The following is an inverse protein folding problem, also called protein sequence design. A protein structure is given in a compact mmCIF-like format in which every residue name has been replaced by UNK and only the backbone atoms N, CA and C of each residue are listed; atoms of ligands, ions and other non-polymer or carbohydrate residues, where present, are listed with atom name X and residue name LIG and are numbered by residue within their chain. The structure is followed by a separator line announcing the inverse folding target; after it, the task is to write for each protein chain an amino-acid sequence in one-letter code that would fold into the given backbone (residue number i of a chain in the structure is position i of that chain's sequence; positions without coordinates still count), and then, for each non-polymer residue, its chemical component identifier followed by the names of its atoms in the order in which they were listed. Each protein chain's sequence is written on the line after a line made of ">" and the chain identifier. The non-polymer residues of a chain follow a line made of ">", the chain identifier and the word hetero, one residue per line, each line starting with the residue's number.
data_IF_489434024875
#
_entry.id   IF_489434024875
#
_cell.length_a   1.000
_cell.length_b   1.000
_cell.length_c   1.000
_cell.angle_alpha   90.00
_cell.angle_beta   90.00
_cell.angle_gamma   90.00
#
_symmetry.space_group_name_H-M   'P 1'
#
loop_
_entity.id
_entity.type
_entity.pdbx_description
1 polymer ?
#
# COMPACT_ATOMS: atom_id res chain seq x y z
N UNK A 1 40.23 33.53 46.45
CA UNK A 1 39.94 31.88 46.48
C UNK A 1 38.56 32.19 45.69
N UNK A 2 38.42 31.92 44.31
CA UNK A 2 37.64 31.91 43.47
C UNK A 2 36.46 30.66 43.47
N UNK A 3 35.04 30.41 43.24
CA UNK A 3 34.55 28.87 43.37
C UNK A 3 34.88 28.84 41.75
N UNK A 4 34.65 27.18 41.71
CA UNK A 4 35.16 26.59 40.30
C UNK A 4 33.52 26.70 39.46
N UNK A 5 33.73 27.49 38.08
CA UNK A 5 32.41 27.59 37.45
C UNK A 5 32.29 25.76 36.77
N UNK A 6 30.78 25.88 37.31
CA UNK A 6 30.15 24.52 36.55
C UNK A 6 29.80 24.93 35.20
N UNK A 7 30.34 24.44 34.18
CA UNK A 7 29.82 24.26 32.93
C UNK A 7 28.46 23.14 32.85
N UNK A 8 27.11 23.18 32.85
CA UNK A 8 26.19 22.72 32.34
C UNK A 8 26.94 22.49 30.37
N UNK A 9 27.12 21.30 30.64
CA UNK A 9 26.78 21.21 29.17
C UNK A 9 24.75 20.82 28.24
N UNK A 10 24.94 21.64 28.06
CA UNK A 10 23.50 21.27 27.22
C UNK A 10 23.23 19.90 26.33
N UNK A 11 23.07 19.34 26.72
CA UNK A 11 22.45 18.03 25.84
C UNK A 11 21.88 18.62 24.34
N UNK A 12 22.42 18.21 23.62
CA UNK A 12 21.83 19.01 22.07
C UNK A 12 21.13 17.53 21.71
N UNK A 13 19.63 17.88 21.87
CA UNK A 13 18.60 17.41 20.85
C UNK A 13 19.16 16.95 19.71
N UNK A 14 20.04 16.06 18.92
CA UNK A 14 19.82 15.70 17.58
C UNK A 14 18.70 16.12 16.82
N UNK A 15 18.39 17.15 16.45
CA UNK A 15 17.53 17.54 14.98
C UNK A 15 18.08 16.25 14.43
N UNK A 16 17.36 15.41 14.00
CA UNK A 16 17.40 14.33 13.20
C UNK A 16 16.37 14.99 12.05
N UNK A 17 16.89 15.13 10.41
CA UNK A 17 16.42 16.29 9.49
C UNK A 17 14.93 15.08 9.41
N UNK A 18 13.96 15.62 9.07
CA UNK A 18 12.93 15.13 8.56
C UNK A 18 13.30 13.77 7.50
N UNK A 19 12.62 12.71 7.65
CA UNK A 19 12.80 11.61 6.57
C UNK A 19 12.73 12.52 4.90
N UNK A 20 13.63 12.26 3.78
CA UNK A 20 13.01 12.47 2.72
C UNK A 20 12.40 11.45 2.10
N UNK A 21 11.08 12.10 1.54
CA UNK A 21 10.34 11.32 1.16
C UNK A 21 10.66 10.89 -0.31
N UNK A 22 10.60 9.88 -1.66
CA UNK A 22 10.65 9.64 -2.36
C UNK A 22 10.77 10.76 -3.55
N UNK A 23 9.28 11.49 -3.39
CA UNK A 23 8.80 12.19 -3.73
C UNK A 23 8.20 13.70 -3.50
N UNK A 24 7.83 14.86 -3.58
CA UNK A 24 7.18 15.76 -2.83
C UNK A 24 5.56 15.08 -2.61
N UNK A 25 5.01 15.08 -1.31
CA UNK A 25 3.81 15.39 -1.32
C UNK A 25 2.81 16.45 -1.24
N UNK A 26 1.75 15.94 -1.67
CA UNK A 26 0.83 17.74 -1.66
C UNK A 26 0.91 17.78 -0.28
N UNK A 27 1.39 18.95 0.17
CA UNK A 27 0.74 19.56 1.35
C UNK A 27 -0.76 20.26 2.01
N UNK A 28 -0.93 19.57 3.14
CA UNK A 28 -2.32 19.67 3.62
C UNK A 28 -2.43 20.34 4.30
N UNK A 29 -3.32 21.32 5.00
CA UNK A 29 -3.64 21.99 6.22
C UNK A 29 -4.53 21.16 6.80
N UNK A 30 -3.97 20.47 7.69
CA UNK A 30 -4.77 19.77 8.99
C UNK A 30 -4.95 20.20 10.04
N UNK A 31 -5.93 19.75 10.94
CA UNK A 31 -6.33 20.33 12.28
C UNK A 31 -5.43 19.90 13.37
N UNK A 32 -4.71 20.70 14.04
CA UNK A 32 -3.73 19.87 14.91
C UNK A 32 -4.34 19.53 15.87
N UNK A 33 -5.78 19.93 16.69
CA UNK A 33 -6.19 19.30 17.64
C UNK A 33 -7.13 17.92 16.85
N UNK A 34 -7.74 16.59 17.12
CA UNK A 34 -8.20 16.19 17.54
C UNK A 34 -9.90 16.75 17.79
N UNK A 35 -10.67 16.18 17.42
CA UNK A 35 -12.17 16.02 18.09
C UNK A 35 -12.03 15.56 19.43
N UNK A 36 -12.93 15.62 20.35
CA UNK A 36 -13.60 15.17 21.23
C UNK A 36 -14.65 13.52 20.89
N UNK A 37 -14.65 13.44 19.61
CA UNK A 37 -15.25 12.79 19.83
C UNK A 37 -15.77 12.60 18.08
N UNK A 38 -16.13 11.21 17.13
CA UNK A 38 -16.96 10.95 15.83
C UNK A 38 -17.33 10.35 16.40
N UNK A 39 -17.75 10.09 15.11
CA UNK A 39 -18.93 8.82 14.83
C UNK A 39 -17.85 7.56 14.27
N UNK A 40 -16.94 8.15 13.12
CA UNK A 40 -15.71 6.89 13.30
C UNK A 40 -14.44 7.14 13.38
N UNK A 41 -13.24 6.70 13.52
CA UNK A 41 -12.37 7.16 13.79
C UNK A 41 -10.94 6.43 12.76
N UNK A 42 -10.60 6.41 11.87
CA UNK A 42 -10.01 5.98 10.71
C UNK A 42 -7.98 6.54 11.22
N UNK A 43 -8.06 5.21 11.36
CA UNK A 43 -6.13 4.96 12.35
C UNK A 43 -5.15 4.62 10.77
N UNK A 44 -4.73 5.75 10.32
CA UNK A 44 -3.89 5.64 9.06
C UNK A 44 -4.10 6.22 7.97
N UNK A 45 -3.37 7.25 7.65
CA UNK A 45 -3.54 8.16 6.27
C UNK A 45 -3.25 7.74 5.10
N UNK A 46 -2.81 6.42 4.66
CA UNK A 46 -2.90 5.68 3.53
C UNK A 46 -3.61 5.22 2.45
N UNK A 47 -3.32 5.07 1.32
CA UNK A 47 -4.80 5.10 0.36
C UNK A 47 -5.66 4.30 1.22
N UNK A 48 -5.58 3.18 1.54
CA UNK A 48 -6.88 2.51 2.14
C UNK A 48 -7.94 3.47 3.36
N UNK A 49 -7.26 4.08 4.22
CA UNK A 49 -7.46 4.83 5.14
C UNK A 49 -8.36 6.24 4.99
N UNK A 50 -7.74 6.94 3.84
CA UNK A 50 -8.17 8.28 3.52
C UNK A 50 -9.27 7.95 1.97
N UNK A 51 -9.28 6.66 1.57
CA UNK A 51 -11.10 6.12 0.62
C UNK A 51 -11.71 6.15 1.32
N UNK A 52 -11.61 5.05 2.78
CA UNK A 52 -12.40 4.71 4.15
C UNK A 52 -12.97 6.02 4.42
N UNK A 53 -12.42 6.77 4.75
CA UNK A 53 -12.72 7.74 5.65
C UNK A 53 -13.55 8.94 4.56
N UNK A 54 -12.99 8.81 3.11
CA UNK A 54 -13.74 9.83 2.61
C UNK A 54 -15.02 9.18 2.10
N UNK A 55 -15.37 7.60 2.27
CA UNK A 55 -16.97 6.91 1.44
C UNK A 55 -17.20 7.01 2.87
N UNK A 56 -17.44 7.13 4.44
CA UNK A 56 -17.60 7.73 5.83
C UNK A 56 -18.31 8.72 5.91
N UNK A 57 -17.62 9.67 5.31
CA UNK A 57 -18.25 10.87 5.35
C UNK A 57 -18.94 11.49 4.27
N UNK A 58 -18.68 11.11 2.93
CA UNK A 58 -19.86 10.79 1.84
C UNK A 58 -21.49 10.19 2.36
N UNK A 59 -21.19 9.20 3.12
CA UNK A 59 -22.48 8.85 4.31
C UNK A 59 -23.12 9.65 5.07
N UNK A 60 -22.48 10.65 5.16
CA UNK A 60 -22.57 11.80 6.37
C UNK A 60 -22.36 11.44 7.91
N UNK A 61 -21.15 10.29 7.92
CA UNK A 61 -21.01 10.08 9.11
C UNK A 61 -19.85 11.61 9.36
N UNK A 62 -19.88 11.32 10.96
CA UNK A 62 -18.55 12.29 11.29
C UNK A 62 -17.20 11.42 11.61
N UNK A 63 -16.28 11.88 10.29
CA UNK A 63 -14.95 10.97 10.48
C UNK A 63 -14.06 11.88 11.02
N UNK A 64 -13.02 11.14 11.80
CA UNK A 64 -11.73 11.59 12.35
C UNK A 64 -10.51 10.87 11.88
N UNK A 65 -9.87 11.00 10.67
CA UNK A 65 -9.00 10.17 9.98
C UNK A 65 -7.37 10.75 11.01
N UNK A 66 -6.73 9.99 11.38
CA UNK A 66 -5.42 10.00 12.59
C UNK A 66 -3.99 9.67 11.37
N UNK A 67 -3.13 9.94 11.46
CA UNK A 67 -2.07 10.01 11.01
C UNK A 67 -0.88 10.13 11.42
N UNK A 68 -0.06 9.01 12.00
CA UNK A 68 1.50 9.36 12.84
C UNK A 68 2.36 10.21 12.32
N UNK A 69 2.52 10.05 10.76
CA UNK A 69 3.31 10.65 10.28
C UNK A 69 2.09 11.92 9.13
N UNK A 70 2.85 11.71 7.27
CA UNK A 70 1.97 12.34 6.73
C UNK A 70 1.06 11.77 5.78
N UNK A 71 0.06 12.05 5.27
CA UNK A 71 -0.74 11.61 4.75
C UNK A 71 -0.23 10.87 3.36
N UNK A 72 -0.38 9.72 3.24
CA UNK A 72 0.27 8.52 1.75
C UNK A 72 1.77 8.33 1.95
N UNK A 73 2.57 9.19 3.07
CA UNK A 73 4.29 9.54 3.24
C UNK A 73 4.68 7.77 3.17
N UNK A 74 4.27 6.38 3.33
CA UNK A 74 4.80 5.14 2.95
C UNK A 74 4.37 4.21 2.30
N UNK A 75 3.53 3.27 2.02
CA UNK A 75 3.34 2.48 0.99
C UNK A 75 2.49 3.69 -0.17
N UNK A 76 1.85 3.94 -0.08
CA UNK A 76 0.85 4.86 -0.87
C UNK A 76 1.67 5.70 -2.17
N UNK A 77 3.03 6.18 -1.43
CA UNK A 77 3.45 6.94 -2.41
C UNK A 77 4.89 6.16 -3.03
N UNK A 78 5.09 5.27 -2.82
CA UNK A 78 6.05 4.36 -2.79
C UNK A 78 6.12 3.10 -4.21
N UNK A 79 5.14 2.92 -4.51
CA UNK A 79 4.28 1.98 -6.08
C UNK A 79 4.83 2.93 -7.01
N UNK A 80 4.61 1.52 -8.16
CA UNK A 80 4.36 2.17 -8.77
C UNK A 80 3.17 2.92 -9.94
N UNK A 81 2.47 2.76 -9.24
CA UNK A 81 0.95 3.65 -9.96
C UNK A 81 0.21 2.44 -10.39
N UNK A 82 0.23 1.71 -11.12
CA UNK A 82 -0.83 0.86 -11.16
C UNK A 82 -2.20 0.10 -10.96
N UNK A 83 -3.46 0.48 -11.66
CA UNK A 83 -4.17 0.21 -11.24
C UNK A 83 -4.77 -0.73 -12.12
N UNK A 84 -4.77 -1.85 -11.79
CA UNK A 84 -5.22 -3.28 -13.05
C UNK A 84 -5.89 -4.30 -11.96
N UNK A 85 -6.76 -4.97 -12.92
CA UNK A 85 -7.37 -6.17 -13.09
C UNK A 85 -6.71 -7.44 -13.24
N UNK A 86 -6.11 -7.17 -14.76
CA UNK A 86 -5.12 -8.38 -14.84
C UNK A 86 -4.12 -9.11 -14.02
N UNK A 87 -4.23 -10.06 -14.43
CA UNK A 87 -3.92 -11.05 -13.36
C UNK A 87 -4.01 -10.74 -11.93
N UNK A 88 -4.71 -10.62 -11.44
CA UNK A 88 -5.82 -10.24 -10.27
C UNK A 88 -6.11 -11.67 -9.45
N UNK A 89 -6.05 -12.28 -8.63
CA UNK A 89 -6.98 -13.51 -7.93
C UNK A 89 -8.10 -13.35 -7.49
N UNK A 90 -8.76 -14.63 -8.12
CA UNK A 90 -10.41 -14.60 -8.37
C UNK A 90 -10.85 -13.55 -6.84
N UNK A 91 -10.55 -13.94 -5.64
CA UNK A 91 -11.04 -13.32 -4.52
C UNK A 91 -10.59 -11.67 -4.80
N UNK A 92 -9.97 -11.28 -5.07
CA UNK A 92 -9.61 -10.00 -5.09
C UNK A 92 -9.95 -9.02 -6.51
N UNK A 93 -10.62 -9.70 -7.97
CA UNK A 93 -10.87 -9.35 -8.55
C UNK A 93 -12.41 -8.52 -8.75
N UNK A 94 -13.10 -8.92 -7.88
CA UNK A 94 -14.50 -7.84 -8.20
C UNK A 94 -14.09 -6.57 -7.14
N UNK A 95 -12.93 -6.72 -5.95
CA UNK A 95 -12.40 -5.28 -5.79
C UNK A 95 -11.51 -4.39 -6.82
N UNK A 96 -10.81 -4.98 -7.66
CA UNK A 96 -10.10 -4.68 -8.58
C UNK A 96 -10.90 -4.02 -9.78
N UNK A 97 -12.07 -4.63 -10.14
CA UNK A 97 -12.90 -4.18 -11.24
C UNK A 97 -13.80 -2.65 -10.55
N UNK A 98 -14.23 -2.92 -9.46
CA UNK A 98 -14.78 -2.07 -8.95
C UNK A 98 -14.50 -0.57 -8.25
N UNK A 99 -13.15 -0.87 -7.96
CA UNK A 99 -11.65 0.09 -7.97
C UNK A 99 -11.80 1.30 -9.13
N UNK A 100 -11.55 0.41 -10.22
CA UNK A 100 -11.27 1.24 -11.44
C UNK A 100 -12.47 1.72 -11.76
N UNK A 101 -13.83 1.50 -11.73
CA UNK A 101 -14.86 2.36 -11.79
C UNK A 101 -14.57 3.81 -11.19
N UNK A 102 -14.80 3.36 -9.64
CA UNK A 102 -14.81 4.23 -8.35
C UNK A 102 -13.07 5.40 -8.96
N UNK A 103 -12.07 4.57 -9.29
CA UNK A 103 -10.72 5.75 -10.29
C UNK A 103 -11.58 6.61 -10.88
N UNK A 104 -12.52 6.15 -12.08
CA UNK A 104 -13.05 7.25 -12.78
C UNK A 104 -13.95 8.26 -12.40
N UNK A 105 -15.00 8.09 -11.18
CA UNK A 105 -15.71 8.50 -10.74
C UNK A 105 -15.24 9.47 -9.36
N UNK A 106 -14.23 9.13 -8.72
CA UNK A 106 -13.20 10.24 -8.02
C UNK A 106 -13.38 11.38 -8.30
N UNK A 107 -12.74 11.43 -9.65
CA UNK A 107 -12.07 13.05 -9.55
C UNK A 107 -13.78 13.75 -10.16
N UNK A 108 -14.69 13.33 -10.89
CA UNK A 108 -15.73 14.07 -11.02
C UNK A 108 -16.47 14.63 -9.96
N UNK A 109 -16.61 13.57 -9.20
CA UNK A 109 -17.25 13.41 -7.42
C UNK A 109 -16.54 14.73 -6.52
N UNK A 110 -15.56 14.44 -6.49
CA UNK A 110 -14.73 15.44 -5.10
C UNK A 110 -13.64 16.62 -6.15
N UNK A 111 -14.02 17.13 -7.16
CA UNK A 111 -13.17 17.92 -7.79
C UNK A 111 -11.36 17.62 -7.54
N UNK A 112 -10.86 16.84 -7.26
CA UNK A 112 -9.77 16.15 -6.98
C UNK A 112 -8.82 15.46 -7.97
N UNK A 113 -7.81 15.84 -8.25
CA UNK A 113 -7.05 15.31 -9.15
C UNK A 113 -5.99 13.77 -8.42
N UNK A 114 -6.23 12.95 -8.68
CA UNK A 114 -5.49 11.96 -8.54
C UNK A 114 -4.12 11.27 -9.62
N UNK A 115 -4.20 11.96 -10.49
CA UNK A 115 -3.11 11.65 -11.67
C UNK A 115 -3.95 9.87 -12.38
N UNK A 116 -5.14 9.39 -11.96
CA UNK A 116 -5.72 8.40 -12.82
C UNK A 116 -6.13 8.81 -14.13
N UNK A 117 -5.95 7.65 -15.10
CA UNK A 117 -5.65 7.57 -16.10
C UNK A 117 -5.85 5.92 -16.82
N UNK A 118 -7.10 5.80 -17.47
CA UNK A 118 -7.00 4.39 -17.79
C UNK A 118 -5.68 4.84 -19.13
N UNK A 119 -5.13 3.81 -19.19
CA UNK A 119 -3.87 3.84 -20.04
C UNK A 119 -3.60 2.41 -21.20
N UNK A 120 -4.42 1.40 -20.32
CA UNK A 120 -3.85 0.07 -21.18
C UNK A 120 -2.51 -0.35 -20.47
N UNK A 121 -2.78 -1.46 -19.74
CA UNK A 121 -1.54 -2.53 -19.48
C UNK A 121 -0.99 -2.84 -20.58
N UNK A 122 0.47 -2.81 -20.98
CA UNK A 122 0.89 -4.00 -22.05
C UNK A 122 1.69 -4.99 -21.58
N UNK A 123 1.55 -6.47 -21.59
CA UNK A 123 2.38 -7.32 -21.09
C UNK A 123 3.04 -7.98 -22.25
N UNK A 124 4.16 -8.22 -22.13
CA UNK A 124 4.89 -8.97 -23.23
C UNK A 124 5.90 -10.33 -22.61
N UNK A 125 5.71 -11.60 -23.73
CA UNK A 125 6.56 -12.35 -23.00
C UNK A 125 7.29 -12.96 -24.39
N UNK A 126 8.40 -13.68 -23.97
CA UNK A 126 9.07 -14.92 -24.88
C UNK A 126 8.61 -16.26 -24.48
N UNK A 127 8.10 -15.89 -23.18
CA UNK A 127 7.92 -17.60 -22.65
C UNK A 127 6.52 -18.10 -22.73
N UNK A 128 6.47 -19.15 -23.45
CA UNK A 128 5.07 -19.99 -23.71
C UNK A 128 4.16 -20.16 -22.54
N UNK A 129 4.96 -20.65 -21.51
CA UNK A 129 4.14 -20.82 -20.52
C UNK A 129 3.40 -19.35 -19.95
N UNK A 130 4.36 -18.46 -19.81
CA UNK A 130 3.72 -17.12 -19.34
C UNK A 130 2.38 -17.06 -20.43
N UNK A 131 2.71 -16.93 -21.19
CA UNK A 131 1.49 -16.24 -22.38
C UNK A 131 0.06 -17.66 -22.22
N UNK A 132 0.69 -18.74 -21.99
CA UNK A 132 -0.62 -19.66 -21.75
C UNK A 132 -1.31 -19.54 -20.15
N UNK A 133 -0.46 -19.50 -19.29
CA UNK A 133 -1.19 -18.94 -17.91
C UNK A 133 -2.12 -17.58 -18.13
N UNK A 134 -1.45 -16.16 -18.99
CA UNK A 134 -1.99 -15.17 -19.00
C UNK A 134 -3.34 -16.07 -19.99
N UNK A 135 -3.72 -16.25 -20.77
CA UNK A 135 -4.59 -16.98 -21.88
C UNK A 135 -5.71 -17.77 -20.45
N UNK A 136 -5.29 -18.61 -19.66
CA UNK A 136 -6.16 -19.64 -18.57
C UNK A 136 -6.49 -18.63 -18.14
N UNK A 137 -6.08 -17.08 -17.46
CA UNK A 137 -6.63 -16.08 -16.62
C UNK A 137 -7.54 -15.73 -17.46
N UNK A 138 -7.03 -15.54 -18.64
CA UNK A 138 -8.62 -14.41 -19.31
C UNK A 138 -9.90 -14.84 -19.23
N UNK A 139 -9.32 -16.46 -19.36
CA UNK A 139 -10.89 -17.30 -19.40
C UNK A 139 -12.08 -16.88 -18.48
N UNK A 140 -11.40 -17.21 -17.17
CA UNK A 140 -11.75 -16.69 -15.98
C UNK A 140 -12.62 -15.27 -15.95
N UNK A 141 -11.13 -14.25 -16.68
CA UNK A 141 -11.92 -13.04 -16.32
C UNK A 141 -12.85 -12.43 -17.30
N UNK A 142 -12.97 -13.41 -18.09
CA UNK A 142 -13.77 -13.05 -19.46
C UNK A 142 -15.80 -13.13 -18.55
N UNK A 143 -15.60 -13.73 -17.62
CA UNK A 143 -16.74 -14.59 -16.62
C UNK A 143 -17.11 -13.79 -15.49
N UNK A 144 -15.69 -12.82 -15.36
CA UNK A 144 -16.08 -11.73 -14.63
C UNK A 144 -16.31 -10.56 -15.30
N UNK A 145 -16.67 -10.46 -16.11
CA UNK A 145 -16.87 -9.18 -17.08
C UNK A 145 -15.60 -7.92 -17.67
N UNK A 146 -14.17 -8.94 -17.39
CA UNK A 146 -13.17 -7.74 -17.50
C UNK A 146 -12.40 -8.37 -18.88
N UNK A 147 -12.79 -7.04 -20.15
CA UNK A 147 -11.63 -7.11 -20.93
C UNK A 147 -10.35 -6.99 -20.95
N UNK A 148 -10.06 -7.97 -21.49
CA UNK A 148 -8.49 -8.54 -22.12
C UNK A 148 -8.42 -9.26 -23.25
N UNK A 149 -7.01 -8.58 -24.00
CA UNK A 149 -6.92 -8.98 -25.46
C UNK A 149 -5.70 -10.18 -25.51
N UNK A 150 -5.47 -11.00 -25.52
CA UNK A 150 -4.12 -11.65 -25.86
C UNK A 150 -3.56 -11.14 -27.45
N UNK A 151 -2.26 -10.87 -27.58
CA UNK A 151 -1.68 -10.78 -28.40
C UNK A 151 -0.92 -11.66 -29.13
N UNK A 152 -0.66 -12.05 -30.37
CA UNK A 152 -0.16 -12.36 -31.58
C UNK A 152 1.27 -12.46 -31.36
N UNK A 153 1.92 -12.80 -31.66
CA UNK A 153 3.70 -12.23 -31.76
C UNK A 153 4.07 -11.31 -32.78
N UNK A 154 3.05 -11.16 -33.82
CA UNK A 154 3.28 -9.89 -34.52
C UNK A 154 2.46 -8.58 -33.85
N UNK A 155 1.21 -8.98 -33.36
CA UNK A 155 0.49 -7.43 -32.35
C UNK A 155 1.38 -7.26 -31.46
N UNK A 156 1.86 -8.64 -30.36
CA UNK A 156 2.72 -7.83 -29.58
C UNK A 156 4.11 -6.93 -30.21
N UNK A 157 4.56 -8.00 -31.01
CA UNK A 157 5.85 -6.93 -31.62
C UNK A 157 5.70 -5.59 -32.37
N UNK A 158 4.42 -5.47 -32.55
CA UNK A 158 3.80 -4.00 -33.21
C UNK A 158 3.72 -3.24 -31.55
N UNK A 159 2.93 -3.40 -31.22
CA UNK A 159 2.78 -2.69 -29.72
C UNK A 159 4.38 -2.33 -28.49
N UNK A 160 4.84 -3.37 -28.98
CA UNK A 160 6.24 -3.15 -28.09
C UNK A 160 7.10 -3.20 -28.93
N UNK A 161 7.20 -2.17 -30.04
CA UNK A 161 7.80 -1.43 -30.58
C UNK A 161 8.98 -0.94 -30.09
N UNK A 162 9.00 -0.07 -28.95
CA UNK A 162 10.22 0.35 -28.33
C UNK A 162 10.82 -0.20 -27.79
N UNK A 163 10.88 -2.09 -27.51
CA UNK A 163 11.98 -2.98 -26.88
C UNK A 163 12.81 -3.17 -28.03
N UNK A 164 12.91 -2.83 -29.33
CA UNK A 164 13.65 -2.77 -30.52
C UNK A 164 13.81 -4.82 -30.88
N UNK A 165 13.02 -5.99 -29.98
CA UNK A 165 12.47 -6.83 -30.64
C UNK A 165 11.61 -7.07 -30.59
N UNK A 166 11.35 -8.46 -31.44
CA UNK A 166 10.02 -9.67 -31.27
C UNK A 166 9.86 -9.91 -30.36
N UNK A 167 8.55 -10.76 -30.13
CA UNK A 167 7.88 -11.11 -29.04
C UNK A 167 7.00 -12.51 -29.42
N UNK A 168 7.25 -13.58 -28.93
CA UNK A 168 6.10 -14.72 -28.75
C UNK A 168 4.67 -14.14 -28.63
N UNK A 169 4.22 -13.36 -27.63
CA UNK A 169 3.05 -12.72 -27.23
C UNK A 169 3.02 -11.95 -26.47
N UNK A 170 1.70 -11.27 -25.99
CA UNK A 170 1.81 -10.40 -25.03
C UNK A 170 0.02 -10.41 -24.48
N UNK A 171 -0.41 -9.66 -23.92
CA UNK A 171 -1.33 -9.28 -23.12
C UNK A 171 -1.68 -7.85 -23.33
N UNK A 172 -3.02 -7.15 -23.89
CA UNK A 172 -3.08 -5.78 -23.43
C UNK A 172 -4.84 -6.08 -22.61
N UNK A 173 -4.57 -5.16 -21.66
CA UNK A 173 -6.04 -5.25 -20.42
C UNK A 173 -5.97 -3.36 -20.74
N UNK A 174 -6.94 -3.03 -21.81
CA UNK A 174 -7.50 -1.80 -21.81
C UNK A 174 -8.31 -1.00 -20.56
N UNK A 175 -9.06 -1.54 -19.98
CA UNK A 175 -9.38 -1.19 -18.89
C UNK A 175 -8.45 -0.48 -17.74
N UNK A 176 -7.32 -1.38 -17.83
CA UNK A 176 -6.23 -0.70 -16.55
C UNK A 176 -5.31 0.26 -16.79
N UNK A 177 -5.11 1.22 -15.76
CA UNK A 177 -4.69 2.09 -15.90
C UNK A 177 -3.25 2.17 -14.52
N UNK A 178 -3.35 3.60 -14.45
CA UNK A 178 -2.06 4.25 -13.78
C UNK A 178 -2.75 5.56 -12.67
N UNK A 179 -2.43 5.54 -11.45
CA UNK A 179 -2.86 6.87 -10.59
C UNK A 179 -1.41 7.24 -10.36
N UNK A 180 -1.19 8.26 -9.57
CA UNK A 180 0.32 9.16 -9.42
C UNK A 180 0.08 8.93 -7.64
N UNK A 181 0.93 8.25 -7.25
CA UNK A 181 1.24 7.81 -6.23
C UNK A 181 1.24 9.22 -4.85
N UNK A 182 2.12 10.18 -5.50
CA UNK A 182 2.03 11.50 -4.52
C UNK A 182 0.99 12.27 -4.15
N UNK A 183 -0.01 11.92 -6.00
CA UNK A 183 -0.99 12.60 -5.43
C UNK A 183 -2.54 11.80 -4.75
N UNK A 184 -2.60 10.59 -5.55
CA UNK A 184 -3.70 10.15 -5.10
C UNK A 184 -4.06 10.64 -3.17
N UNK A 185 -3.53 9.66 -2.73
CA UNK A 185 -3.89 9.85 -0.99
C UNK A 185 -4.38 11.56 -0.56
N UNK A 186 -3.03 12.27 -0.95
CA UNK A 186 -3.34 13.49 -0.85
C UNK A 186 -4.51 13.92 -1.27
N UNK A 187 -4.73 13.69 -2.31
CA UNK A 187 -6.30 14.35 -3.41
C UNK A 187 -7.81 13.84 -2.26
N UNK A 188 -7.66 12.64 -2.15
CA UNK A 188 -8.70 11.85 -1.66
C UNK A 188 -8.67 12.69 0.20
N UNK A 189 -7.81 13.39 0.72
CA UNK A 189 -7.87 13.35 1.99
C UNK A 189 -8.41 14.94 1.76
N UNK A 190 -8.00 15.70 0.72
CA UNK A 190 -8.47 16.53 0.71
C UNK A 190 -9.70 17.11 0.44
N UNK A 191 -10.73 15.56 -0.40
CA UNK A 191 -11.38 15.32 -0.12
C UNK A 191 -12.51 15.55 0.52
N UNK A 192 -12.27 14.42 1.48
CA UNK A 192 -12.78 13.97 3.12
C UNK A 192 -12.43 15.36 3.51
N UNK A 193 -11.73 16.45 3.56
CA UNK A 193 -11.73 17.57 4.57
C UNK A 193 -12.82 18.76 3.95
N UNK A 194 -13.06 18.56 2.44
CA UNK A 194 -14.26 18.86 1.71
C UNK A 194 -15.61 18.84 2.43
N UNK A 195 -15.68 17.29 2.49
CA UNK A 195 -17.13 16.92 2.77
C UNK A 195 -17.36 16.81 4.67
N UNK A 196 -16.06 17.84 5.14
CA UNK A 196 -16.52 18.11 6.98
C UNK A 196 -15.67 16.84 7.65
N UNK A 197 -14.94 16.00 7.09
CA UNK A 197 -14.10 15.47 7.84
C UNK A 197 -12.95 15.95 8.26
N UNK A 198 -12.38 15.42 9.64
CA UNK A 198 -11.04 16.39 10.09
C UNK A 198 -9.91 15.21 9.69
N UNK A 199 -8.82 15.68 9.66
CA UNK A 199 -7.70 14.97 9.00
C UNK A 199 -6.48 15.35 10.11
N UNK A 200 -5.86 14.89 10.66
CA UNK A 200 -5.13 14.98 12.16
C UNK A 200 -3.47 14.33 11.51
N UNK A 201 -2.64 14.93 11.22
CA UNK A 201 -1.26 14.55 10.52
C UNK A 201 -0.21 14.61 12.07
N UNK A 202 0.52 13.66 11.77
CA UNK A 202 1.42 14.02 13.12
C UNK A 202 0.92 13.42 14.78
N UNK A 203 -0.36 12.75 14.27
CA UNK A 203 -0.91 12.21 15.59
C UNK A 203 -1.18 10.41 14.99
N UNK A 204 -0.18 9.90 16.12
CA UNK A 204 -0.43 8.69 16.05
C UNK A 204 -1.42 8.23 16.98
N UNK A 205 -2.12 6.91 16.83
CA UNK A 205 -2.96 6.14 17.77
C UNK A 205 -1.92 5.22 18.56
N UNK A 206 -2.63 5.19 19.97
CA UNK A 206 -1.57 4.63 20.96
C UNK A 206 -2.11 3.62 21.29
N UNK A 207 -3.35 3.29 21.02
CA UNK A 207 -4.19 2.29 21.88
C UNK A 207 -6.01 2.83 21.80
N UNK A 208 -6.63 2.07 22.10
CA UNK A 208 -7.99 1.78 22.02
C UNK A 208 -8.42 2.31 23.65
N UNK A 209 -9.80 2.84 23.56
CA UNK A 209 -10.75 2.37 24.96
C UNK A 209 -11.92 1.60 25.09
N UNK A 210 -11.75 0.43 26.07
CA UNK A 210 -12.95 -0.05 26.05
C UNK A 210 -14.15 -0.01 27.02
N UNK A 211 -15.53 -0.07 26.32
CA UNK A 211 -16.70 0.27 27.87
C UNK A 211 -17.97 -0.68 27.60
N UNK A 212 -18.07 -1.46 28.49
CA UNK A 212 -18.69 -2.81 28.47
C UNK A 212 -18.23 -3.56 27.17
N UNK A 213 -17.30 -4.32 26.75
CA UNK A 213 -16.85 -5.29 25.96
C UNK A 213 -16.88 -4.26 24.37
N UNK A 214 -17.06 -3.38 24.17
CA UNK A 214 -16.74 -2.85 23.36
C UNK A 214 -16.04 -1.24 22.65
N UNK A 215 -15.48 -0.56 21.62
CA UNK A 215 -14.92 -0.17 21.76
C UNK A 215 -15.91 1.57 22.16
N UNK A 216 -14.74 2.37 23.11
CA UNK A 216 -15.38 3.44 23.69
C UNK A 216 -14.51 4.89 23.01
N UNK A 217 -13.15 4.10 22.63
CA UNK A 217 -12.54 5.37 22.14
C UNK A 217 -11.27 5.66 21.54
N UNK A 218 -10.60 5.61 20.86
CA UNK A 218 -9.40 5.49 20.23
C UNK A 218 -8.35 6.59 21.13
N UNK A 219 -7.23 6.05 21.50
CA UNK A 219 -6.52 6.65 22.32
C UNK A 219 -4.79 7.34 21.44
N UNK A 220 -4.92 8.55 21.09
CA UNK A 220 -3.77 9.34 20.46
C UNK A 220 -2.46 10.34 21.36
N UNK A 221 -1.75 10.38 20.75
CA UNK A 221 -0.56 11.42 21.38
C UNK A 221 -1.30 12.48 21.90
N UNK A 222 -2.19 12.87 21.36
CA UNK A 222 -3.16 14.10 21.28
C UNK A 222 -3.97 14.11 22.10
N UNK A 223 -4.55 13.01 23.26
CA UNK A 223 -5.78 12.81 23.95
C UNK A 223 -6.63 11.96 23.05
N UNK A 224 -7.98 11.06 23.65
CA UNK A 224 -8.99 10.34 23.42
C UNK A 224 -9.94 11.00 22.61
N UNK A 225 -9.87 10.49 21.36
CA UNK A 225 -11.09 10.71 20.58
C UNK A 225 -12.44 9.61 21.02
N UNK A 226 -13.45 9.88 21.48
CA UNK A 226 -14.57 9.16 22.07
C UNK A 226 -15.43 8.78 20.53
N UNK A 227 -15.30 7.17 20.64
CA UNK A 227 -15.66 6.76 19.18
C UNK A 227 -16.66 5.12 19.91
N UNK A 228 -17.71 4.88 18.81
CA UNK A 228 -18.07 3.78 18.93
C UNK A 228 -17.41 2.71 17.72
N UNK A 229 -17.20 3.43 16.19
CA UNK A 229 -16.34 2.46 15.62
C UNK A 229 -14.79 2.93 15.21
N UNK A 230 -14.01 2.26 15.05
CA UNK A 230 -12.48 2.70 14.73
C UNK A 230 -12.36 1.44 13.52
N UNK A 231 -11.39 2.14 12.40
CA UNK A 231 -11.02 1.18 11.17
C UNK A 231 -9.67 1.46 11.75
N UNK A 232 -8.43 0.21 11.64
CA UNK A 232 -7.04 -0.09 11.33
C UNK A 232 -6.62 -0.19 9.77
N UNK A 233 -6.00 0.79 8.98
CA UNK A 233 -5.94 1.09 7.90
C UNK A 233 -4.31 0.79 8.55
N UNK A 234 -3.55 0.66 9.15
CA UNK A 234 -2.39 1.08 9.94
C UNK A 234 -1.06 -0.23 8.63
N UNK A 235 -1.45 -0.19 7.73
CA UNK A 235 -0.40 -1.04 6.89
C UNK A 235 0.34 -1.59 7.71
N UNK A 236 1.48 -1.53 7.21
CA UNK A 236 2.92 -2.18 8.10
C UNK A 236 2.97 -1.93 9.36
N UNK A 237 2.52 -1.00 10.41
CA UNK A 237 2.07 -1.15 11.39
C UNK A 237 0.94 -2.18 12.47
N UNK A 238 -0.06 -2.81 11.18
CA UNK A 238 -1.37 -3.01 11.52
C UNK A 238 -1.18 -4.47 12.61
N UNK A 239 0.20 -5.36 12.63
CA UNK A 239 0.64 -6.73 13.31
C UNK A 239 0.44 -6.04 14.49
N UNK A 240 1.70 -5.28 14.46
CA UNK A 240 1.56 -4.99 15.99
C UNK A 240 0.45 -4.02 16.94
N UNK A 241 0.03 -3.23 16.06
CA UNK A 241 -0.77 -2.62 16.90
C UNK A 241 -1.97 -3.81 17.07
N UNK A 242 -2.56 -4.63 16.50
CA UNK A 242 -3.19 -5.95 16.97
C UNK A 242 -2.70 -6.90 17.90
N UNK A 243 -1.13 -6.63 17.94
CA UNK A 243 -0.79 -7.30 18.78
C UNK A 243 -0.74 -6.45 20.32
N UNK A 244 -0.71 -5.52 20.55
CA UNK A 244 -1.04 -4.70 21.69
C UNK A 244 -2.77 -5.00 22.07
N UNK A 245 -3.40 -5.16 21.33
CA UNK A 245 -5.00 -5.58 21.64
C UNK A 245 -4.87 -7.25 21.76
N UNK A 246 -3.83 -7.63 22.33
CA UNK A 246 -4.08 -9.52 21.86
C UNK A 246 -4.69 -10.08 20.76
N UNK A 247 -4.59 -9.07 19.91
CA UNK A 247 -5.18 -9.57 18.37
C UNK A 247 -4.46 -10.48 17.82
N UNK A 248 -4.61 -11.64 17.20
CA UNK A 248 -3.25 -12.13 16.47
C UNK A 248 -3.59 -11.93 14.96
N UNK A 249 -2.95 -11.24 14.09
CA UNK A 249 -3.09 -10.56 12.72
C UNK A 249 -1.60 -11.37 12.02
N UNK A 250 -1.45 -12.02 11.27
CA UNK A 250 -0.15 -12.86 10.38
C UNK A 250 -0.15 -11.92 9.81
N UNK A 251 1.09 -11.12 9.37
CA UNK A 251 1.37 -10.43 8.89
C UNK A 251 3.40 -9.91 8.32
N UNK A 252 3.96 -10.03 7.51
CA UNK A 252 5.02 -9.96 7.04
C UNK A 252 5.52 -8.70 6.33
N UNK A 253 6.63 -8.20 6.70
CA UNK A 253 6.95 -7.03 5.73
C UNK A 253 8.02 -7.36 4.83
N UNK A 254 7.45 -7.00 3.04
CA UNK A 254 8.76 -7.33 2.43
C UNK A 254 9.18 -5.89 2.22
N UNK A 255 10.69 -5.95 2.05
CA UNK A 255 10.97 -4.58 1.61
C UNK A 255 11.57 -4.73 0.28
N UNK A 256 10.69 -3.58 -0.68
CA UNK A 256 11.17 -3.95 -2.20
C UNK A 256 11.99 -2.52 -2.65
N UNK A 257 12.53 -2.29 -3.57
CA UNK A 257 13.06 -0.95 -3.92
C UNK A 257 12.60 -0.79 -5.67
N UNK A 258 12.56 0.84 -5.82
CA UNK A 258 11.91 1.03 -6.80
C UNK A 258 13.01 1.88 -7.47
N UNK A 259 13.26 2.22 -9.16
CA UNK A 259 14.36 2.96 -9.44
C UNK A 259 13.42 4.25 -9.92
N UNK A 260 14.06 5.50 -9.77
CA UNK A 260 13.62 6.50 -10.57
C UNK A 260 14.51 7.01 -11.61
N UNK A 261 14.04 6.80 -13.04
CA UNK A 261 15.19 7.95 -14.13
C UNK A 261 14.34 8.68 -14.73
N UNK A 262 15.46 9.63 -15.19
CA UNK A 262 14.85 10.99 -16.16
C UNK A 262 14.39 11.15 -17.23
N UNK A 263 13.45 11.91 -17.31
CA UNK A 263 12.84 12.11 -18.81
C UNK A 263 13.31 11.78 -19.89
N UNK A 264 13.04 11.27 -20.95
CA UNK A 264 13.84 10.66 -22.17
C UNK A 264 13.04 11.65 -23.22
N UNK A 265 13.97 12.01 -24.60
CA UNK A 265 13.48 12.64 -25.51
C UNK A 265 12.40 11.69 -26.46
N UNK A 266 12.46 10.33 -26.61
CA UNK A 266 11.60 9.51 -27.07
C UNK A 266 10.36 9.46 -25.96
N UNK A 267 9.04 9.13 -26.12
CA UNK A 267 8.28 8.90 -25.36
C UNK A 267 7.99 7.17 -25.76
N UNK A 268 8.40 6.54 -24.42
CA UNK A 268 7.97 5.16 -24.16
C UNK A 268 6.65 4.74 -23.96
N UNK A 269 5.89 3.50 -23.75
CA UNK A 269 4.77 3.47 -23.86
C UNK A 269 4.30 3.69 -21.75
N UNK A 270 3.01 3.71 -22.04
CA UNK A 270 2.78 4.83 -20.44
C UNK A 270 2.80 3.43 -19.07
N UNK A 271 2.68 2.03 -19.48
CA UNK A 271 2.72 1.06 -18.37
C UNK A 271 2.93 -0.13 -19.74
N UNK A 272 4.21 -0.88 -19.48
CA UNK A 272 4.87 -1.70 -19.63
C UNK A 272 5.34 -2.98 -18.65
N UNK A 273 4.77 -4.01 -19.21
CA UNK A 273 5.58 -5.62 -18.23
C UNK A 273 6.25 -5.99 -19.04
N UNK A 274 7.40 -6.29 -19.25
CA UNK A 274 8.34 -7.81 -19.71
C UNK A 274 8.71 -8.05 -18.86
N UNK A 275 9.12 -9.47 -19.37
CA UNK A 275 9.96 -10.10 -18.41
C UNK A 275 10.64 -10.18 -17.01
N UNK A 276 10.03 -9.92 -16.08
CA UNK A 276 10.42 -9.65 -14.66
C UNK A 276 10.49 -7.99 -14.38
N UNK A 277 10.25 -7.17 -14.98
CA UNK A 277 10.52 -5.47 -15.11
C UNK A 277 9.08 -5.19 -15.24
N UNK A 278 8.88 -4.16 -14.90
CA UNK A 278 7.31 -3.10 -14.73
C UNK A 278 8.43 -1.80 -15.16
N UNK A 279 7.40 -1.07 -16.21
CA UNK A 279 8.10 0.35 -16.40
C UNK A 279 6.93 1.09 -16.69
N UNK A 280 6.75 2.09 -16.10
CA UNK A 280 5.50 2.91 -15.63
C UNK A 280 6.28 4.26 -15.79
N UNK A 281 5.44 5.64 -17.23
CA UNK A 281 5.89 6.74 -16.91
C UNK A 281 4.83 7.27 -16.32
N UNK A 282 5.58 8.71 -15.93
CA UNK A 282 4.63 9.85 -14.85
C UNK A 282 4.50 11.16 -15.57
N UNK A 283 3.54 11.47 -14.69
CA UNK A 283 2.80 12.88 -15.31
C UNK A 283 3.93 14.11 -15.59
N UNK A 284 4.97 13.80 -15.07
CA UNK A 284 6.12 14.79 -14.98
C UNK A 284 7.45 14.37 -16.07
N UNK A 285 7.12 13.11 -17.33
CA UNK A 285 7.96 12.54 -18.14
C UNK A 285 8.86 11.37 -17.49
N UNK A 286 9.50 11.16 -15.86
CA UNK A 286 10.10 10.60 -15.37
C UNK A 286 9.46 8.50 -15.78
N UNK A 287 10.47 7.99 -15.57
CA UNK A 287 10.04 6.48 -15.66
C UNK A 287 10.14 5.77 -13.91
N UNK A 288 9.50 4.95 -13.60
CA UNK A 288 9.41 4.29 -12.45
C UNK A 288 9.51 3.01 -12.59
N UNK A 289 11.09 2.39 -12.36
CA UNK A 289 10.91 0.84 -12.96
C UNK A 289 11.13 -0.09 -11.70
N UNK A 290 10.54 -1.24 -11.37
CA UNK A 290 10.33 -2.29 -10.68
C UNK A 290 10.40 -3.41 -10.69
N UNK A 291 11.05 -4.73 -10.16
CA UNK A 291 11.35 -5.89 -10.66
C UNK A 291 9.74 -6.17 -9.79
N UNK A 292 8.49 -6.86 -10.29
CA UNK A 292 7.84 -7.29 -9.58
C UNK A 292 8.22 -8.91 -9.04
N UNK A 293 7.48 -8.91 -7.53
CA UNK A 293 7.98 -10.00 -7.13
C UNK A 293 9.63 -10.15 -6.58
N UNK A 294 10.22 -9.66 -6.27
CA UNK A 294 11.28 -8.94 -5.78
C UNK A 294 11.68 -8.14 -4.78
N UNK A 295 11.82 -8.97 -3.47
CA UNK A 295 11.94 -8.19 -1.95
C UNK A 295 13.10 -8.45 -1.10
N UNK A 296 13.45 -8.09 -0.51
CA UNK A 296 14.48 -8.67 1.28
C UNK A 296 13.35 -9.32 2.23
N UNK A 297 13.38 -9.84 2.61
CA UNK A 297 12.69 -10.61 4.21
C UNK A 297 13.70 -10.06 5.16
N UNK A 298 13.11 -9.32 6.17
CA UNK A 298 14.15 -8.51 7.46
C UNK A 298 13.79 -9.82 8.47
N UNK A 299 14.83 -10.53 8.93
CA UNK A 299 14.37 -11.19 9.96
C UNK A 299 14.34 -10.95 11.54
N UNK A 300 12.88 -10.16 11.43
CA UNK A 300 11.95 -9.60 12.82
C UNK A 300 11.71 -10.75 13.55
N UNK A 301 11.40 -9.92 14.91
CA UNK A 301 10.81 -10.54 15.62
C UNK A 301 9.12 -11.49 15.29
N UNK A 302 8.87 -10.09 14.51
CA UNK A 302 7.25 -10.95 14.21
C UNK A 302 7.14 -11.56 12.86
N UNK A 303 8.04 -11.65 11.99
CA UNK A 303 8.37 -12.35 10.76
C UNK A 303 8.98 -14.42 11.17
N UNK A 304 9.61 -14.03 12.56
CA UNK A 304 10.13 -15.16 13.61
C UNK A 304 8.69 -15.80 13.91
N UNK A 305 7.79 -14.97 14.57
CA UNK A 305 6.53 -15.28 15.30
C UNK A 305 5.77 -16.25 14.24
N UNK A 306 5.22 -15.69 12.70
CA UNK A 306 4.40 -15.90 12.02
C UNK A 306 5.46 -16.98 11.08
N UNK A 307 6.23 -17.52 10.98
CA UNK A 307 7.01 -17.97 9.97
C UNK A 307 6.28 -19.04 9.11
N UNK A 308 6.08 -19.81 10.50
CA UNK A 308 5.32 -21.31 10.15
C UNK A 308 3.88 -20.51 8.93
N UNK A 309 3.47 -19.83 9.36
CA UNK A 309 2.16 -19.47 7.89
C UNK A 309 2.29 -19.11 7.00
N UNK A 310 3.76 -18.37 6.56
CA UNK A 310 3.88 -17.63 5.76
C UNK A 310 4.75 -18.80 4.78
N UNK A 311 5.16 -19.98 5.22
CA UNK A 311 5.93 -21.30 4.36
C UNK A 311 5.13 -22.00 3.41
N UNK A 312 3.72 -21.86 2.80
CA UNK A 312 3.70 -22.04 1.74
C UNK A 312 3.45 -20.75 0.65
N UNK A 313 3.53 -19.32 1.37
CA UNK A 313 3.88 -18.23 0.16
C UNK A 313 5.33 -18.31 -0.26
N UNK A 314 6.14 -18.72 1.08
CA UNK A 314 7.66 -18.74 0.60
C UNK A 314 8.18 -20.01 -0.22
N UNK A 315 7.54 -21.49 0.18
CA UNK A 315 7.72 -22.05 -1.02
C UNK A 315 6.94 -22.16 -2.61
N UNK A 316 6.17 -20.77 -2.45
CA UNK A 316 5.90 -20.53 -4.40
C UNK A 316 6.78 -19.66 -4.69
N UNK A 317 7.13 -18.61 -3.27
CA UNK A 317 8.04 -17.28 -3.99
C UNK A 317 9.50 -17.13 -3.62
N UNK A 318 9.78 -18.57 -3.45
CA UNK A 318 11.47 -18.30 -2.75
C UNK A 318 12.70 -18.09 -3.38
N UNK A 319 12.25 -18.08 -4.98
CA UNK A 319 13.08 -17.08 -5.93
C UNK A 319 13.08 -15.90 -6.18
N UNK A 320 11.89 -15.33 -5.32
CA UNK A 320 11.87 -14.04 -5.24
C UNK A 320 11.83 -13.00 -4.36
N UNK A 321 12.03 -13.56 -2.78
CA UNK A 321 12.34 -13.09 -1.82
C UNK A 321 13.68 -13.36 -1.17
N UNK A 322 14.32 -12.55 -1.16
CA UNK A 322 15.38 -12.80 -0.56
C UNK A 322 15.73 -12.46 0.99
N UNK A 323 16.71 -13.11 1.62
CA UNK A 323 17.16 -12.71 3.22
C UNK A 323 17.39 -11.13 2.84
N UNK A 324 16.70 -10.68 4.25
CA UNK A 324 17.45 -8.77 4.31
C UNK A 324 18.64 -9.26 5.50
N UNK A 325 18.79 -8.35 6.04
CA UNK A 325 19.65 -8.08 7.02
C UNK A 325 18.82 -7.10 8.49
N UNK A 326 19.02 -6.53 9.03
CA UNK A 326 18.89 -6.08 10.48
C UNK A 326 17.90 -5.00 9.83
N UNK A 327 17.70 -4.61 8.61
CA UNK A 327 16.98 -3.00 8.39
C UNK A 327 15.42 -2.86 8.96
N UNK A 328 14.95 -4.30 8.90
CA UNK A 328 13.36 -4.23 9.57
C UNK A 328 13.73 -4.53 10.90
N UNK A 329 14.66 -4.76 11.83
CA UNK A 329 14.71 -4.50 13.13
C UNK A 329 14.81 -2.53 13.74
N UNK A 330 15.20 -1.75 12.43
CA UNK A 330 15.11 -0.41 12.91
C UNK A 330 13.92 0.41 13.75
N UNK A 331 12.84 0.23 12.81
CA UNK A 331 12.35 1.12 13.11
C UNK A 331 11.16 0.38 13.90
N UNK A 332 11.09 -0.73 13.93
CA UNK A 332 10.12 -1.24 15.44
C UNK A 332 8.71 -1.72 14.85
N UNK A 333 8.29 -1.48 13.77
CA UNK A 333 6.69 -1.76 13.14
C UNK A 333 6.51 -3.27 12.93
N UNK A 334 7.89 -4.24 12.91
CA UNK A 334 7.78 -5.27 13.14
C UNK A 334 7.99 -6.19 14.34
N UNK A 335 7.83 -5.73 15.64
CA UNK A 335 7.94 -5.97 17.03
C UNK A 335 6.80 -6.40 17.71
N UNK A 336 7.07 -7.13 18.62
CA UNK A 336 6.45 -8.06 19.51
C UNK A 336 6.01 -7.26 21.21
N UNK A 337 6.70 -6.30 21.08
CA UNK A 337 7.04 -5.35 22.57
C UNK A 337 5.54 -4.57 22.79
N UNK A 338 4.77 -4.50 23.60
CA UNK A 338 3.69 -3.19 24.00
C UNK A 338 4.12 -2.54 24.72
N UNK A 339 3.42 -1.67 24.20
CA UNK A 339 3.80 0.06 24.82
C UNK A 339 2.72 0.14 26.27
N UNK A 340 2.83 1.35 26.58
CA UNK A 340 1.35 2.46 27.77
C UNK A 340 1.26 3.28 26.54
N UNK A 341 -0.19 3.42 26.75
CA UNK A 341 -0.66 4.47 26.18
C UNK A 341 -0.94 5.76 26.79
N UNK A 342 0.11 5.95 27.48
CA UNK A 342 0.35 7.30 28.00
C UNK A 342 1.77 7.59 27.96
N UNK A 343 2.65 6.87 27.43
CA UNK A 343 3.69 7.35 27.10
C UNK A 343 4.01 7.23 25.50
N UNK A 344 5.45 7.49 25.08
CA UNK A 344 5.46 7.69 23.77
C UNK A 344 5.86 6.24 23.07
N UNK A 345 4.90 6.04 22.03
CA UNK A 345 5.15 4.69 20.85
C UNK A 345 5.83 4.71 20.18
N UNK A 346 6.09 3.37 19.37
CA UNK A 346 6.97 3.16 18.21
C UNK A 346 6.97 3.52 17.49
N UNK A 347 5.29 3.94 16.93
CA UNK A 347 4.62 4.97 16.25
C UNK A 347 5.38 6.22 15.70
N UNK A 348 4.83 6.76 17.14
CA UNK A 348 5.32 8.20 17.16
C UNK A 348 7.46 8.47 16.68
N UNK A 349 8.17 7.30 17.45
CA UNK A 349 9.18 7.26 17.22
C UNK A 349 9.90 7.01 15.90
N UNK A 350 8.88 6.69 15.05
CA UNK A 350 9.08 6.11 13.44
C UNK A 350 7.25 6.31 13.24
N UNK A 351 7.66 7.83 12.60
CA UNK A 351 6.67 8.33 11.95
C UNK A 351 6.59 8.41 9.85
N UNK A 352 7.04 7.99 10.10
CA UNK A 352 7.49 7.20 8.10
C UNK A 352 8.63 6.74 8.32
N UNK A 353 8.39 5.09 7.94
CA UNK A 353 8.97 4.14 7.75
C UNK A 353 9.45 4.63 5.99
N UNK A 354 11.13 5.09 6.29
CA UNK A 354 11.53 5.17 5.59
C UNK A 354 13.28 4.18 4.74
N UNK A 355 12.94 2.92 4.70
CA UNK A 355 14.03 1.49 4.62
C UNK A 355 14.81 2.35 3.23
N UNK A 356 16.12 1.56 3.67
CA UNK A 356 17.00 2.06 2.26
C UNK A 356 16.91 0.72 1.69
N UNK A 357 17.05 1.56 0.14
CA UNK A 357 17.00 0.87 -1.17
C UNK A 357 18.01 -0.25 -0.83
N UNK A 358 18.27 -1.57 -1.82
CA UNK A 358 18.94 -2.44 -1.88
C UNK A 358 19.38 -2.57 -2.99
N UNK A 359 21.20 -2.24 -2.87
CA UNK A 359 21.96 -1.77 -4.45
C UNK A 359 21.82 -2.70 -5.06
N UNK A 360 21.66 -3.83 -4.74
CA UNK A 360 21.83 -4.92 -5.25
C UNK A 360 20.32 -5.03 -6.46
N UNK A 361 19.33 -4.90 -5.63
CA UNK A 361 18.07 -4.88 -6.47
C UNK A 361 17.75 -3.54 -7.37
N UNK A 362 18.33 -2.85 -7.04
CA UNK A 362 18.19 -1.20 -7.69
C UNK A 362 19.00 -1.50 -8.90
N UNK A 363 20.49 -1.77 -8.88
CA UNK A 363 21.12 -2.66 -10.25
C UNK A 363 20.14 -3.17 -11.20
N UNK A 364 19.96 -4.13 -10.36
CA UNK A 364 19.08 -5.43 -10.96
C UNK A 364 18.26 -4.95 -11.70
N UNK A 365 17.49 -4.06 -11.49
CA UNK A 365 16.02 -3.49 -11.80
C UNK A 365 16.85 -2.82 -12.87
N UNK A 366 17.29 -1.49 -12.94
CA UNK A 366 17.83 -0.56 -14.30
C UNK A 366 18.29 -1.31 -14.90
N UNK A 367 19.06 -2.52 -14.85
CA UNK A 367 19.56 -3.37 -15.95
C UNK A 367 18.86 -4.08 -16.65
N UNK A 368 17.36 -5.36 -16.29
CA UNK A 368 16.60 -5.53 -16.78
C UNK A 368 15.89 -4.09 -17.28
N UNK A 369 15.91 -3.14 -16.62
CA UNK A 369 14.63 -2.18 -17.52
C UNK A 369 15.64 -1.98 -19.10
N UNK A 370 16.64 -1.71 -19.11
CA UNK A 370 17.27 -1.18 -19.93
C UNK A 370 16.75 -2.65 -20.91
N UNK A 371 17.18 -4.11 -20.87
CA UNK A 371 17.52 -4.70 -21.56
C UNK A 371 15.85 -4.90 -22.03
N UNK A 372 14.74 -4.60 -21.61
CA UNK A 372 13.54 -4.51 -22.36
C UNK A 372 13.58 -3.60 -22.65
N UNK A 373 13.70 -2.27 -22.43
CA UNK A 373 13.71 -0.54 -23.28
C UNK A 373 15.30 0.33 -23.85
N UNK A 374 15.79 -0.31 -24.48
CA UNK A 374 17.53 -0.01 -24.58
C UNK A 374 17.32 1.71 -24.41
N UNK A 375 16.33 2.51 -25.02
CA UNK A 375 16.47 4.16 -25.10
C UNK A 375 16.72 4.01 -23.57
N UNK A 376 16.35 3.67 -22.25
CA UNK A 376 16.43 3.97 -20.64
C UNK A 376 18.01 4.19 -20.40
N UNK A 377 19.17 3.27 -21.93
CA UNK A 377 20.40 3.44 -21.34
C UNK A 377 20.88 4.90 -21.26
N UNK A 378 20.19 6.01 -21.94
CA UNK A 378 19.99 6.95 -22.23
C UNK A 378 19.60 8.32 -20.85
N UNK A 379 19.03 7.13 -19.72
CA UNK A 379 18.45 8.06 -18.68
C UNK A 379 19.15 7.66 -17.57
N UNK A 380 19.54 9.04 -17.04
CA UNK A 380 20.13 8.81 -15.73
C UNK A 380 19.63 8.51 -14.59
N UNK A 381 19.94 7.80 -13.97
CA UNK A 381 19.19 7.43 -12.41
C UNK A 381 18.56 8.84 -11.46
N UNK A 382 17.64 9.15 -11.32
CA UNK A 382 16.90 10.63 -10.72
C UNK A 382 16.67 10.24 -8.90
N UNK A 383 16.14 8.73 -9.15
CA UNK A 383 15.76 8.97 -7.26
C UNK A 383 15.86 7.50 -7.23
N UNK A 384 16.67 6.78 -5.91
CA UNK A 384 15.97 5.63 -5.64
C UNK A 384 15.34 5.31 -4.28
N UNK A 385 14.17 4.58 -3.80
CA UNK A 385 13.94 4.16 -2.84
C UNK A 385 13.03 3.02 -2.33
N UNK A 386 12.81 2.84 -0.87
CA UNK A 386 12.48 1.37 -1.58
C UNK A 386 10.77 2.04 0.06
N UNK A 387 10.11 0.91 0.36
CA UNK A 387 8.98 0.60 0.75
C UNK A 387 8.53 -0.87 1.48
N UNK A 388 8.26 -0.80 3.09
CA UNK A 388 7.70 -2.32 3.22
C UNK A 388 6.59 -2.43 2.77
N UNK A 389 6.00 -3.67 1.72
CA UNK A 389 5.05 -4.58 1.50
C UNK A 389 4.37 -4.79 2.38
N UNK A 390 3.33 -4.90 3.37
CA UNK A 390 2.47 -6.03 3.84
C UNK A 390 1.85 -6.83 3.71
N UNK A 391 2.54 -8.13 3.93
CA UNK A 391 2.14 -9.14 3.39
C UNK A 391 0.91 -10.03 4.10
N UNK A 392 0.35 -11.21 4.02
CA UNK A 392 -0.91 -11.78 4.33
C UNK A 392 0.41 -13.20 4.25
N UNK A 393 -0.46 -13.88 4.73
CA UNK A 393 0.21 -15.42 3.87
C UNK A 393 -0.17 -16.29 2.93
N UNK A 394 -1.30 -15.62 2.44
CA UNK A 394 -2.09 -15.55 1.42
C UNK A 394 -2.00 -14.97 0.46
N UNK A 395 -1.38 -13.92 0.40
CA UNK A 395 -1.34 -12.63 -0.37
C UNK A 395 -2.92 -11.80 -0.78
N UNK A 396 -3.65 -12.14 0.26
CA UNK A 396 -5.14 -11.55 0.05
C UNK A 396 -5.23 -10.35 1.34
N UNK A 397 -6.00 -9.13 1.42
CA UNK A 397 -5.59 -8.71 2.38
C UNK A 397 -6.97 -8.62 3.62
N UNK A 398 -6.59 -8.40 5.04
CA UNK A 398 -7.57 -9.17 6.14
C UNK A 398 -8.49 -7.16 6.19
N UNK A 399 -9.83 -8.05 5.83
CA UNK A 399 -10.62 -6.62 5.55
C UNK A 399 -12.22 -7.28 6.78
N UNK A 400 -12.22 -6.72 8.13
CA UNK A 400 -13.33 -6.95 8.73
C UNK A 400 -13.45 -6.86 10.00
N UNK A 401 -14.54 -7.21 11.14
CA UNK A 401 -14.56 -6.82 12.52
C UNK A 401 -13.32 -7.67 13.02
N UNK A 402 -12.73 -7.03 13.74
CA UNK A 402 -12.28 -8.13 14.84
C UNK A 402 -13.57 -8.34 15.96
N UNK A 403 -13.27 -9.89 16.31
CA UNK A 403 -13.99 -10.37 17.31
C UNK A 403 -14.01 -9.98 19.09
N UNK A 404 -13.07 -9.66 19.10
CA UNK A 404 -12.26 -9.58 20.37
C UNK A 404 -11.38 -7.92 20.64
N UNK A 405 -12.70 -7.72 19.83
CA UNK A 405 -12.62 -5.82 19.55
C UNK A 405 -13.92 -4.96 19.17
N UNK A 406 -14.59 -5.88 19.59
CA UNK A 406 -16.33 -5.31 18.80
C UNK A 406 -16.36 -3.68 18.63
N UNK A 407 -16.60 -3.05 17.55
CA UNK A 407 -16.17 -2.10 16.81
C UNK A 407 -14.86 -1.62 15.83
N UNK A 408 -13.89 -2.74 16.56
CA UNK A 408 -13.02 -2.35 15.68
C UNK A 408 -12.69 -3.08 14.28
N UNK A 409 -12.87 -2.59 12.99
CA UNK A 409 -12.30 -2.85 11.72
C UNK A 409 -10.71 -2.61 11.17
N UNK A 410 -10.57 -4.22 11.03
CA UNK A 410 -9.19 -4.28 10.41
C UNK A 410 -9.27 -3.98 8.77
N UNK A 411 -8.23 -3.65 8.48
CA UNK A 411 -7.62 -3.15 7.04
C UNK A 411 -6.74 -3.32 6.32
N UNK A 412 -5.50 -4.37 6.59
CA UNK A 412 -4.43 -4.33 6.19
C UNK A 412 -4.07 -5.76 5.43
N UNK A 413 -2.73 -5.53 5.09
CA UNK A 413 -1.95 -6.71 4.91
C UNK A 413 -2.14 -6.88 3.11
N UNK A 414 -2.24 -5.59 2.46
CA UNK A 414 -2.99 -5.43 0.73
C UNK A 414 -1.49 -6.14 -0.29
N UNK A 415 -0.79 -6.47 0.25
CA UNK A 415 0.35 -7.37 -0.06
C UNK A 415 1.01 -6.73 -1.75
N UNK A 416 1.09 -5.21 -1.29
CA UNK A 416 1.32 -4.99 -2.57
C UNK A 416 0.63 -4.55 -3.85
N UNK A 417 -0.35 -4.85 -3.15
CA UNK A 417 -2.31 -4.68 -4.48
C UNK A 417 -2.45 -3.41 -3.97
N UNK A 418 -3.04 -2.67 -2.62
CA UNK A 418 -3.60 -2.16 -2.25
C UNK A 418 -4.03 -0.78 -2.39
N UNK A 419 -2.68 -0.17 -3.43
CA UNK A 419 -3.01 1.05 -4.09
C UNK A 419 -3.98 1.17 -5.20
N UNK A 420 -3.69 -0.11 -6.14
CA UNK A 420 -5.30 0.34 -7.05
C UNK A 420 -6.43 -0.21 -7.11
N UNK A 421 -6.44 -0.83 -5.64
CA UNK A 421 -7.88 -0.92 -5.03
C UNK A 421 -8.65 -0.71 -4.08
N UNK A 422 -7.59 0.56 -3.53
CA UNK A 422 -7.97 1.44 -3.05
C UNK A 422 -9.59 1.81 -2.78
N UNK A 423 -9.47 2.32 -3.82
CA UNK A 423 -11.24 2.96 -3.56
C UNK A 423 -12.61 1.71 -3.37
N UNK A 424 -12.00 0.53 -3.84
CA UNK A 424 -13.35 -0.58 -3.93
C UNK A 424 -12.91 -0.61 -2.32
N UNK A 425 -11.77 -0.86 -1.68
CA UNK A 425 -11.33 -1.37 -0.46
C UNK A 425 -12.03 -0.26 0.60
N UNK A 426 -11.76 0.94 0.58
CA UNK A 426 -12.50 2.02 0.96
C UNK A 426 -13.86 1.52 1.19
N UNK A 427 -14.59 1.79 0.08
CA UNK A 427 -15.88 1.57 -0.17
C UNK A 427 -16.47 0.42 0.79
N UNK A 428 -16.10 -0.52 0.60
CA UNK A 428 -16.47 -1.85 1.58
C UNK A 428 -16.33 -1.88 2.65
N UNK A 429 -14.94 -1.28 3.03
CA UNK A 429 -14.82 -0.84 4.45
C UNK A 429 -15.97 0.10 5.01
N UNK A 430 -16.10 1.04 4.61
CA UNK A 430 -17.32 1.88 4.43
C UNK A 430 -18.64 1.34 4.55
N UNK A 431 -19.29 0.23 4.29
CA UNK A 431 -20.15 -0.46 4.06
C UNK A 431 -20.39 -1.08 5.25
N UNK A 432 -19.15 -1.62 5.60
CA UNK A 432 -18.99 -2.63 6.93
C UNK A 432 -19.56 -1.97 8.00
N UNK A 433 -19.02 -0.95 8.11
CA UNK A 433 -18.95 0.42 9.44
C UNK A 433 -20.42 0.76 9.46
N UNK A 434 -20.84 1.06 8.03
CA UNK A 434 -22.28 1.82 8.46
C UNK A 434 -22.98 0.65 8.59
N UNK A 435 -23.13 -0.69 8.06
CA UNK A 435 -24.57 -1.68 8.20
C UNK A 435 -25.00 -1.79 6.96
N UNK A 436 -24.31 -1.30 6.02
CA UNK A 436 -24.74 -0.83 4.25
C UNK A 436 -24.91 -2.43 3.96
N UNK A 437 -25.61 -2.40 2.45
CA UNK A 437 -25.00 -3.67 1.89
C UNK A 437 -23.81 -4.06 1.23
N UNK A 438 -23.07 -4.82 1.30
CA UNK A 438 -21.31 -4.31 0.50
C UNK A 438 -21.44 -4.82 -0.44
N UNK A 439 -20.78 -3.95 -1.38
CA UNK A 439 -20.96 -3.68 -2.92
C UNK A 439 -19.86 -4.95 -3.26
N UNK A 440 -19.37 -5.70 -2.64
CA UNK A 440 -19.05 -7.30 -3.14
C UNK A 440 -18.94 -8.01 -1.72
N UNK A 441 -18.90 -9.40 -2.29
CA UNK A 441 -18.75 -10.46 -1.19
C UNK A 441 -17.68 -10.11 0.17
N UNK A 442 -17.42 -9.62 1.16
CA UNK A 442 -16.62 -9.75 2.10
C UNK A 442 -15.96 -10.84 2.79
N UNK A 443 -16.51 -11.87 2.33
CA UNK A 443 -16.09 -13.04 3.24
C UNK A 443 -14.70 -13.53 2.85
N UNK A 444 -14.19 -13.15 1.76
CA UNK A 444 -12.93 -13.62 1.08
C UNK A 444 -11.68 -12.93 2.18
N UNK A 445 -12.15 -11.81 2.60
CA UNK A 445 -11.31 -10.67 3.26
C UNK A 445 -11.30 -11.12 4.54
N UNK A 446 -12.26 -11.58 5.35
CA UNK A 446 -12.57 -12.07 6.32
C UNK A 446 -10.97 -12.11 7.34
N UNK A 447 -10.14 -11.35 8.28
CA UNK A 447 -9.50 -11.90 8.92
C UNK A 447 -9.26 -13.17 9.74
N UNK A 448 -10.02 -13.75 10.34
CA UNK A 448 -10.77 -14.57 10.96
C UNK A 448 -10.44 -16.05 10.24
N UNK A 449 -9.82 -15.93 9.18
CA UNK A 449 -9.06 -16.93 8.31
C UNK A 449 -8.39 -17.25 8.74
N UNK A 450 -7.71 -16.31 9.43
CA UNK A 450 -6.30 -17.05 9.85
C UNK A 450 -5.84 -16.85 11.43
N UNK A 451 -7.22 -18.13 11.80
CA UNK A 451 -7.35 -18.26 13.00
C UNK A 451 -7.21 -19.90 12.78
N UNK A 452 -7.93 -20.82 11.61
CA UNK A 452 -8.11 -21.75 11.00
C UNK A 452 -6.64 -21.85 10.18
N UNK A 453 -6.39 -22.93 10.23
CA UNK A 453 -4.94 -23.53 9.41
C UNK A 453 -5.77 -23.03 7.98
N UNK A 454 -5.16 -21.86 7.35
CA UNK A 454 -6.00 -20.95 6.12
C UNK A 454 -4.51 -21.28 4.93
N UNK A 455 -4.01 -22.85 5.25
CA UNK A 455 -2.54 -23.08 4.68
C UNK A 455 -2.98 -23.70 3.38
N UNK A 456 -3.94 -23.51 2.72
CA UNK A 456 -4.37 -23.65 1.46
C UNK A 456 -4.20 -23.33 0.40
N UNK A 457 -4.26 -22.21 0.19
CA UNK A 457 -4.35 -20.86 -1.27
C UNK A 457 -3.46 -19.48 -1.31
N UNK A 458 -2.56 -19.83 -1.30
CA UNK A 458 -1.97 -18.16 -1.99
C UNK A 458 -2.08 -18.19 -3.07
N UNK A 459 -2.80 -16.78 -3.20
CA UNK A 459 -2.56 -15.83 -4.39
C UNK A 459 -2.04 -16.21 -5.58
N UNK A 460 -2.64 -16.31 -6.76
CA UNK A 460 -1.68 -16.69 -7.91
C UNK A 460 -0.84 -16.05 -8.95
N UNK A 461 -0.27 -14.91 -8.30
CA UNK A 461 0.20 -13.64 -8.95
C UNK A 461 1.56 -13.36 -8.40
#
# INVERSE_FOLDING_TARGET
>A
MNPPLTMHRAQGAATTMPPTLPQPLRLLETSPTPPASADVVVIGGGIIGVFTAYYLAKRGLSVALIEKGRIGAEQSSRNWGWCRQQNRDARELPMATRSLELWDQFAADSGEDTGFKRCGLLYLSDDEAQIAGWAKWREFAITAGVTTHMLSGSEASERGRATGRAWKGGVFSPSDGTADPAKAAPAVAAALIKLGGTVHQNCAARGIEMEGGRLSGVVTEAGTIKTRAAVLAGGAWASSFCNQLDVRFPLATIRQSIVRVAPLAQQLPAALAGPNVAVTRRPDGHYVLAISGRGRADPTPQLLRFAPQFIPMFAKRWRNVFPGGLEGMRWGHETRARWKLDAPTPMERARILNPTPDPAGVRETHRRAIKLLPALREARIANTWAGYIDSTPDGVPGIGELPQVPGLILAAGFSGHGFGIGPGAGHLIADIVSGATPIFDPKPFDPARFNASAWGKVADF
#
